data_IF_214581866137
#
_entry.id   IF_214581866137
#
_cell.length_a   1.000
_cell.length_b   1.000
_cell.length_c   1.000
_cell.angle_alpha   90.00
_cell.angle_beta   90.00
_cell.angle_gamma   90.00
#
_symmetry.space_group_name_H-M   'P 1'
#
loop_
_entity.id
_entity.type
_entity.pdbx_description
1 polymer ?
#
# COMPACT_ATOMS: atom_id res chain seq x y z
N UNK A 1 7.23 -13.07 -22.21
CA UNK A 1 6.67 -12.91 -21.00
C UNK A 1 7.29 -12.10 -20.28
N UNK A 2 6.78 -10.77 -19.71
CA UNK A 2 7.08 -9.78 -18.78
C UNK A 2 7.89 -10.55 -17.94
N UNK A 3 8.82 -9.87 -17.45
CA UNK A 3 10.05 -9.79 -16.42
C UNK A 3 9.04 -9.67 -15.37
N UNK A 4 9.41 -10.57 -14.17
CA UNK A 4 8.99 -10.06 -12.46
C UNK A 4 9.84 -8.96 -12.14
N UNK A 5 9.08 -7.60 -11.70
CA UNK A 5 9.60 -6.84 -11.11
C UNK A 5 10.17 -7.52 -9.38
N UNK A 6 8.94 -7.67 -8.99
CA UNK A 6 9.60 -8.80 -7.22
C UNK A 6 9.02 -10.25 -7.42
N UNK A 7 10.08 -11.07 -7.08
CA UNK A 7 9.75 -12.41 -7.40
C UNK A 7 9.47 -13.18 -6.05
N UNK A 8 8.62 -13.98 -5.52
CA UNK A 8 8.77 -14.39 -4.34
C UNK A 8 8.79 -15.96 -4.22
N UNK A 9 9.60 -16.76 -4.16
CA UNK A 9 10.04 -18.25 -4.27
C UNK A 9 9.90 -18.97 -3.31
N UNK A 10 8.85 -19.19 -2.54
CA UNK A 10 8.61 -20.78 -1.73
C UNK A 10 8.88 -20.27 -0.14
N UNK A 11 8.56 -18.76 -0.21
CA UNK A 11 8.86 -18.09 1.17
C UNK A 11 8.11 -19.05 2.23
N UNK A 12 8.76 -19.37 3.31
CA UNK A 12 8.41 -19.64 4.62
C UNK A 12 8.84 -18.41 5.63
N UNK A 13 8.17 -18.26 6.50
CA UNK A 13 8.14 -17.33 8.01
C UNK A 13 7.51 -17.56 8.61
N UNK A 14 8.72 -17.59 10.28
CA UNK A 14 8.12 -18.22 11.40
C UNK A 14 8.44 -16.95 12.62
N UNK A 15 7.45 -17.48 13.14
CA UNK A 15 7.33 -16.35 14.76
C UNK A 15 7.98 -17.38 15.99
N UNK A 16 9.43 -17.23 16.71
CA UNK A 16 9.55 -18.10 17.54
C UNK A 16 8.87 -17.48 19.27
N UNK A 17 8.10 -18.20 19.98
CA UNK A 17 7.23 -17.51 20.97
C UNK A 17 7.61 -18.36 21.74
N UNK A 18 7.79 -18.37 22.73
CA UNK A 18 8.00 -19.31 24.50
C UNK A 18 8.75 -20.99 23.44
N UNK A 19 9.43 -21.31 23.16
CA UNK A 19 10.05 -22.53 22.54
C UNK A 19 8.34 -23.00 21.59
N UNK A 20 7.76 -22.32 20.49
CA UNK A 20 6.89 -22.71 19.48
C UNK A 20 6.84 -22.02 18.50
N UNK A 21 7.52 -22.65 17.34
CA UNK A 21 7.71 -21.78 16.41
C UNK A 21 5.82 -21.53 15.63
N UNK A 22 5.75 -20.69 15.77
CA UNK A 22 4.36 -20.64 14.74
C UNK A 22 4.84 -20.03 13.22
N UNK A 23 4.27 -20.79 12.34
CA UNK A 23 4.61 -19.85 10.64
C UNK A 23 3.28 -19.29 10.72
N UNK A 24 3.68 -18.13 9.99
CA UNK A 24 3.02 -16.59 10.22
C UNK A 24 2.86 -17.05 8.09
N UNK A 25 3.69 -17.10 7.04
CA UNK A 25 3.70 -17.59 5.75
C UNK A 25 4.25 -19.18 5.84
N UNK A 26 3.49 -19.87 5.15
CA UNK A 26 4.07 -21.08 4.88
C UNK A 26 3.97 -21.56 3.26
N UNK A 27 5.34 -21.69 2.52
CA UNK A 27 5.30 -22.11 1.20
C UNK A 27 4.88 -20.88 0.54
N UNK A 28 4.64 -19.78 0.48
CA UNK A 28 4.85 -19.03 -0.33
C UNK A 28 5.24 -18.64 -1.78
N UNK A 29 4.37 -18.57 -3.11
CA UNK A 29 5.37 -17.96 -4.43
C UNK A 29 4.12 -16.92 -4.79
N UNK A 30 5.02 -15.91 -5.25
CA UNK A 30 4.23 -15.40 -5.56
C UNK A 30 4.87 -14.42 -6.90
N UNK A 31 4.66 -13.79 -8.22
CA UNK A 31 5.05 -12.80 -9.13
C UNK A 31 4.45 -11.54 -9.15
N UNK A 32 5.44 -10.49 -9.21
CA UNK A 32 4.63 -8.91 -9.20
C UNK A 32 5.34 -8.87 -10.51
N UNK A 33 4.65 -7.44 -11.07
CA UNK A 33 5.30 -7.80 -12.46
C UNK A 33 5.29 -5.93 -12.57
N UNK A 34 5.96 -5.24 -13.54
CA UNK A 34 6.09 -3.94 -13.89
C UNK A 34 4.73 -3.17 -14.10
N UNK A 35 4.65 -2.06 -13.57
CA UNK A 35 3.19 -1.21 -13.26
C UNK A 35 1.89 -2.52 -13.03
N UNK A 36 2.07 -3.05 -12.36
CA UNK A 36 1.01 -4.11 -11.75
C UNK A 36 0.74 -3.72 -10.50
N UNK A 37 -0.99 -3.69 -10.79
CA UNK A 37 -1.57 -3.56 -9.33
C UNK A 37 -2.32 -4.64 -9.09
N UNK A 38 -1.48 -5.20 -7.93
CA UNK A 38 -1.66 -6.80 -7.22
C UNK A 38 -2.48 -6.14 -6.15
N UNK A 39 -3.61 -7.09 -5.43
CA UNK A 39 -3.88 -6.92 -3.84
C UNK A 39 -3.68 -8.43 -3.55
N UNK A 40 -3.26 -8.23 -2.01
CA UNK A 40 -3.04 -9.45 -1.03
C UNK A 40 -4.49 -9.19 -0.27
N UNK A 41 -5.32 -10.26 -0.36
CA UNK A 41 -7.10 -9.97 0.57
C UNK A 41 -6.48 -11.23 1.38
N UNK A 42 -7.15 -11.65 2.57
CA UNK A 42 -7.55 -12.49 3.80
C UNK A 42 -7.91 -12.02 4.54
N UNK A 43 -8.27 -12.36 5.75
CA UNK A 43 -8.71 -12.26 7.51
C UNK A 43 -7.43 -11.72 8.03
N UNK A 44 -8.08 -10.83 8.92
CA UNK A 44 -6.87 -10.71 10.23
C UNK A 44 -6.17 -12.09 10.59
N UNK A 45 -4.60 -11.53 11.17
CA UNK A 45 -3.76 -12.81 11.11
C UNK A 45 -3.49 -14.02 10.10
N UNK A 46 -3.83 -13.75 8.27
CA UNK A 46 -3.80 -14.89 7.65
C UNK A 46 -2.28 -14.73 7.08
N UNK A 47 -1.25 -13.57 7.65
CA UNK A 47 -0.22 -13.67 7.01
C UNK A 47 0.27 -12.28 6.59
N UNK A 48 -0.67 -11.50 5.56
CA UNK A 48 -0.69 -10.83 4.56
C UNK A 48 0.29 -9.30 4.84
N UNK A 49 0.93 -8.79 6.47
CA UNK A 49 1.48 -7.89 7.11
C UNK A 49 2.80 -8.23 6.71
N UNK A 50 2.89 -9.71 7.33
CA UNK A 50 4.00 -10.37 7.33
C UNK A 50 4.92 -10.49 5.99
N UNK A 51 4.11 -11.01 5.68
CA UNK A 51 4.73 -10.96 3.74
C UNK A 51 5.16 -9.97 3.51
N UNK A 52 4.56 -8.76 3.56
CA UNK A 52 5.02 -7.39 2.63
C UNK A 52 6.23 -6.96 3.65
N UNK A 53 6.30 -7.64 5.25
CA UNK A 53 7.24 -6.93 5.80
C UNK A 53 8.45 -7.40 5.31
N UNK A 54 8.19 -8.74 5.56
CA UNK A 54 9.33 -9.77 4.67
C UNK A 54 9.84 -9.24 2.91
N UNK A 55 8.69 -8.70 2.27
CA UNK A 55 9.40 -8.13 0.73
C UNK A 55 10.23 -7.07 1.10
N UNK A 56 9.65 -6.20 2.14
CA UNK A 56 10.60 -4.46 2.32
C UNK A 56 11.89 -5.23 3.40
N UNK A 57 12.38 -6.51 3.85
CA UNK A 57 13.14 -6.42 4.66
C UNK A 57 13.27 -6.15 5.97
N UNK A 58 11.86 -5.56 5.86
CA UNK A 58 11.25 -5.27 7.46
C UNK A 58 10.84 -5.84 8.74
N UNK A 59 11.23 -7.04 7.92
CA UNK A 59 10.59 -8.34 9.16
C UNK A 59 11.32 -8.09 10.44
N UNK A 60 10.78 -7.85 12.12
CA UNK A 60 11.18 -7.21 13.16
C UNK A 60 11.00 -8.74 13.65
N UNK A 61 12.08 -8.90 14.42
CA UNK A 61 12.19 -10.19 15.31
C UNK A 61 11.42 -10.39 16.55
N UNK A 62 10.54 -11.73 16.72
CA UNK A 62 11.28 -13.05 16.28
C UNK A 62 10.80 -13.54 15.26
N UNK A 63 10.39 -12.41 14.30
CA UNK A 63 10.17 -13.14 12.50
C UNK A 63 11.45 -13.37 12.10
N UNK A 64 11.45 -14.67 11.35
CA UNK A 64 12.42 -14.91 10.56
C UNK A 64 11.84 -15.27 9.28
N UNK A 65 12.55 -15.39 8.27
CA UNK A 65 12.51 -16.04 6.73
C UNK A 65 13.20 -17.68 7.10
N UNK A 66 12.86 -18.41 7.30
CA UNK A 66 13.18 -19.79 7.02
C UNK A 66 13.80 -20.76 6.19
N UNK A 67 13.06 -20.04 5.06
CA UNK A 67 13.19 -20.90 3.92
C UNK A 67 12.17 -19.81 2.71
N UNK A 68 13.00 -20.21 1.51
CA UNK A 68 12.55 -19.44 0.04
C UNK A 68 13.51 -18.01 -0.22
N UNK A 69 13.06 -17.54 -0.67
CA UNK A 69 13.78 -15.82 -1.74
C UNK A 69 13.08 -15.18 -2.60
N UNK A 70 13.17 -14.03 -2.07
CA UNK A 70 12.70 -12.77 -2.36
C UNK A 70 13.78 -12.14 -3.20
N UNK A 71 13.42 -12.14 -4.68
CA UNK A 71 14.11 -11.27 -5.74
C UNK A 71 13.43 -10.29 -6.48
N UNK A 72 14.18 -8.95 -5.78
CA UNK A 72 13.96 -7.31 -7.05
C UNK A 72 14.83 -7.35 -7.79
N UNK A 73 14.28 -6.52 -8.77
CA UNK A 73 15.10 -6.81 -10.39
C UNK A 73 15.90 -7.56 -10.56
N UNK A 74 15.76 -8.84 -10.20
CA UNK A 74 17.09 -10.17 -10.11
C UNK A 74 18.06 -10.23 -9.12
N UNK A 75 18.04 -9.47 -7.88
CA UNK A 75 18.92 -9.21 -6.71
C UNK A 75 17.89 -9.74 -5.98
N UNK A 76 18.45 -10.43 -4.68
CA UNK A 76 18.24 -11.33 -3.65
C UNK A 76 17.98 -10.11 -2.76
N UNK A 77 16.90 -9.88 -2.05
CA UNK A 77 16.86 -8.99 -1.18
C UNK A 77 17.55 -9.40 0.16
N UNK A 78 17.54 -10.71 0.29
CA UNK A 78 18.25 -11.32 1.75
C UNK A 78 19.84 -11.35 2.18
N UNK A 79 20.60 -11.07 0.60
CA UNK A 79 21.76 -11.14 0.35
C UNK A 79 22.06 -9.39 0.77
N UNK A 80 21.82 -8.63 0.63
CA UNK A 80 21.63 -7.15 0.71
C UNK A 80 21.83 -6.88 2.16
N UNK A 81 22.75 -5.57 2.15
CA UNK A 81 23.64 -5.14 3.76
C UNK A 81 22.41 -3.80 4.12
N UNK A 82 22.61 -3.59 5.17
CA UNK A 82 21.86 -2.28 5.50
C UNK A 82 22.02 -1.15 4.96
N UNK A 83 23.55 -0.87 4.37
CA UNK A 83 23.40 0.45 3.65
C UNK A 83 22.81 0.24 2.10
N UNK A 84 23.20 -0.73 1.69
CA UNK A 84 22.49 -1.39 0.51
C UNK A 84 20.90 -1.32 0.19
N UNK A 85 20.72 -1.60 1.06
CA UNK A 85 19.02 -1.63 1.59
C UNK A 85 18.44 -0.05 1.60
N UNK A 86 19.06 0.59 2.95
CA UNK A 86 19.05 1.89 3.18
C UNK A 86 19.10 2.81 1.61
N UNK A 87 19.65 2.35 0.30
CA UNK A 87 20.00 3.04 -0.01
C UNK A 87 18.67 2.93 -1.46
N UNK A 88 18.40 1.55 -1.03
CA UNK A 88 17.41 1.13 -2.27
C UNK A 88 15.96 1.69 -1.24
N UNK A 89 15.69 1.65 -0.17
CA UNK A 89 14.30 2.46 0.67
C UNK A 89 14.04 3.65 -0.34
N UNK A 90 12.91 3.70 -0.67
CA UNK A 90 11.97 5.08 -1.29
C UNK A 90 12.60 5.25 -2.85
N UNK A 91 13.67 5.26 -3.21
CA UNK A 91 14.21 4.99 -4.20
C UNK A 91 13.70 4.04 -5.11
N UNK A 92 13.51 2.76 -4.63
CA UNK A 92 12.92 1.50 -5.92
C UNK A 92 11.89 0.75 -4.64
N UNK A 93 11.84 0.88 -3.82
CA UNK A 93 10.81 0.13 -3.04
C UNK A 93 10.17 1.31 -1.86
N UNK A 94 9.23 1.42 -1.44
CA UNK A 94 8.65 1.91 -0.11
C UNK A 94 7.40 1.47 -0.07
N UNK A 95 7.05 1.90 1.80
CA UNK A 95 5.80 1.35 2.66
C UNK A 95 5.15 2.51 2.92
N UNK A 96 3.81 2.35 2.69
CA UNK A 96 2.61 3.15 3.30
C UNK A 96 1.93 2.36 4.03
N UNK A 97 1.92 2.27 5.16
CA UNK A 97 1.34 1.64 6.75
C UNK A 97 0.04 1.86 7.38
N UNK A 98 -0.50 0.98 7.48
CA UNK A 98 -1.47 1.07 8.12
C UNK A 98 -2.05 1.95 9.02
N UNK A 99 -0.72 2.53 10.38
CA UNK A 99 -0.78 3.09 10.97
C UNK A 99 -0.09 4.58 10.41
N UNK A 100 -0.04 4.59 9.43
CA UNK A 100 0.61 6.07 8.52
C UNK A 100 0.17 7.29 9.85
N UNK A 101 -0.95 7.44 10.41
CA UNK A 101 -1.10 8.48 11.14
C UNK A 101 0.14 8.77 12.69
N UNK A 102 0.56 7.59 12.68
CA UNK A 102 1.79 7.25 13.71
C UNK A 102 3.19 6.91 12.85
N UNK A 103 3.10 7.32 12.20
CA UNK A 103 4.58 6.96 11.30
C UNK A 103 5.20 8.31 11.18
N UNK A 104 4.44 9.65 11.15
CA UNK A 104 4.88 11.25 10.86
C UNK A 104 5.37 11.47 12.28
N UNK A 105 6.82 11.97 12.30
CA UNK A 105 7.40 12.57 13.77
C UNK A 105 6.37 12.89 14.24
N UNK A 106 5.79 13.67 15.62
CA UNK A 106 4.99 14.54 15.90
C UNK A 106 5.60 16.19 16.48
N UNK A 107 7.47 16.17 16.44
CA UNK A 107 8.08 16.79 17.10
C UNK A 107 8.55 17.64 15.69
N UNK A 108 8.38 17.34 14.62
CA UNK A 108 8.96 17.48 13.13
C UNK A 108 7.66 18.75 12.19
N UNK A 109 8.13 19.23 12.03
CA UNK A 109 7.25 20.07 10.28
C UNK A 109 7.14 18.74 9.53
N UNK A 110 5.93 18.98 8.65
CA UNK A 110 5.98 18.16 7.84
C UNK A 110 7.27 18.44 6.05
N UNK A 111 7.62 19.75 5.99
CA UNK A 111 8.63 19.95 5.25
C UNK A 111 10.19 19.17 5.51
N UNK A 112 9.89 19.46 7.08
CA UNK A 112 11.68 18.96 7.39
C UNK A 112 11.58 16.94 7.41
N UNK A 113 10.63 16.83 7.48
CA UNK A 113 9.91 15.05 7.41
C UNK A 113 10.24 14.93 5.76
N UNK A 114 9.61 15.54 4.88
CA UNK A 114 9.74 15.35 3.36
C UNK A 114 11.44 15.44 3.19
N UNK A 115 11.81 16.92 3.45
CA UNK A 115 13.41 17.28 3.26
C UNK A 115 14.10 15.86 3.43
N UNK A 116 14.27 15.50 4.95
CA UNK A 116 15.10 14.65 5.43
C UNK A 116 14.86 13.32 4.22
N UNK A 117 14.00 13.04 4.15
CA UNK A 117 14.21 11.84 2.74
C UNK A 117 14.49 11.96 1.77
N UNK A 118 14.93 13.09 1.55
CA UNK A 118 15.79 13.40 0.00
C UNK A 118 17.33 13.73 0.18
N UNK A 119 17.46 14.50 1.66
CA UNK A 119 18.87 14.01 2.32
C UNK A 119 19.80 13.02 2.22
N UNK A 120 18.61 12.29 2.57
CA UNK A 120 19.20 10.90 3.00
C UNK A 120 19.93 9.66 1.25
N UNK A 121 19.35 10.36 0.44
CA UNK A 121 19.52 9.70 -0.68
C UNK A 121 20.29 10.80 -1.47
N UNK A 122 21.38 11.70 -0.25
CA UNK A 122 21.94 12.60 -1.75
C UNK A 122 21.46 14.21 -2.51
N UNK A 123 20.40 14.31 -1.93
CA UNK A 123 19.37 14.84 -2.81
C UNK A 123 20.05 16.63 -1.81
N UNK A 124 20.71 17.09 -2.23
CA UNK A 124 21.21 18.69 -1.61
C UNK A 124 20.66 19.91 -2.19
N UNK A 125 20.70 19.33 -3.57
CA UNK A 125 20.25 21.06 -4.49
C UNK A 125 18.55 21.58 -3.54
N UNK A 126 18.69 22.50 -2.91
CA UNK A 126 17.39 23.06 -2.50
C UNK A 126 16.27 23.62 -3.10
N UNK A 127 16.38 23.98 -4.21
CA UNK A 127 15.47 24.32 -5.65
C UNK A 127 14.81 23.51 -6.09
N UNK A 128 15.38 21.93 -6.36
CA UNK A 128 14.98 20.98 -6.77
C UNK A 128 14.16 20.17 -5.64
N UNK A 129 15.08 19.89 -4.34
CA UNK A 129 13.72 19.93 -3.63
C UNK A 129 12.59 20.26 -3.27
N UNK A 130 12.21 21.59 -2.99
CA UNK A 130 11.39 22.69 -2.76
C UNK A 130 10.54 22.54 -4.10
N UNK A 131 10.97 22.31 -5.40
CA UNK A 131 9.86 22.27 -6.33
C UNK A 131 9.47 20.34 -6.34
N UNK A 132 10.07 19.29 -6.26
CA UNK A 132 9.80 18.29 -5.93
C UNK A 132 8.73 17.70 -4.76
N UNK A 133 9.47 18.17 -3.83
CA UNK A 133 8.03 18.21 -2.44
C UNK A 133 6.76 18.79 -3.07
N UNK A 134 6.77 19.92 -3.66
CA UNK A 134 5.48 20.63 -3.90
C UNK A 134 4.57 19.93 -5.22
N UNK A 135 5.50 19.62 -5.71
CA UNK A 135 4.58 18.61 -7.17
C UNK A 135 4.33 17.59 -6.36
N UNK A 136 4.86 16.63 -5.30
CA UNK A 136 4.26 15.17 -4.62
C UNK A 136 3.15 15.96 -3.86
N UNK A 137 2.85 17.61 -3.39
CA UNK A 137 1.85 17.39 -2.38
C UNK A 137 0.95 17.63 -3.00
N UNK A 138 0.46 17.98 -4.79
CA UNK A 138 -0.12 18.59 -5.53
C UNK A 138 -0.52 17.30 -6.11
N UNK A 139 -0.24 16.17 -5.79
CA UNK A 139 -0.51 14.73 -6.19
C UNK A 139 -1.21 14.47 -5.11
N UNK A 140 -0.97 14.36 -4.20
CA UNK A 140 -1.85 13.51 -3.02
C UNK A 140 -2.66 14.69 -2.41
N UNK A 141 -2.83 16.02 -3.29
CA UNK A 141 -4.00 16.93 -3.51
C UNK A 141 -4.20 17.76 -2.04
N UNK A 142 -3.00 17.88 -1.40
CA UNK A 142 -2.65 18.60 -0.39
C UNK A 142 -2.10 20.09 -0.44
N UNK A 143 -3.09 21.35 0.42
CA UNK A 143 -2.50 22.36 -0.24
C UNK A 143 -0.71 23.11 0.36
N UNK A 144 -0.15 23.42 -0.14
CA UNK A 144 1.17 23.10 0.20
C UNK A 144 1.29 24.21 1.75
N UNK A 145 0.63 24.81 2.58
CA UNK A 145 0.49 25.87 3.78
C UNK A 145 0.77 24.14 4.53
N UNK A 146 0.44 23.02 4.17
CA UNK A 146 0.66 21.88 5.13
C UNK A 146 2.21 21.19 5.25
N UNK A 147 2.95 22.03 4.81
CA UNK A 147 4.07 22.14 4.68
C UNK A 147 4.67 23.08 5.84
N UNK A 148 4.06 23.50 6.79
CA UNK A 148 4.67 24.58 7.54
C UNK A 148 3.79 23.72 9.03
N UNK A 149 2.98 23.30 8.65
CA UNK A 149 2.39 22.39 10.00
C UNK A 149 3.04 21.49 10.35
N UNK A 150 2.68 21.35 11.87
CA UNK A 150 2.87 19.53 12.43
C UNK A 150 2.15 18.56 12.47
N UNK A 151 2.53 17.30 12.40
CA UNK A 151 1.23 16.35 12.63
C UNK A 151 0.12 16.38 12.90
N UNK A 152 0.36 16.83 14.57
CA UNK A 152 -0.75 17.25 15.40
C UNK A 152 -1.75 18.11 14.61
N UNK A 153 -1.36 19.11 13.62
CA UNK A 153 -2.53 19.97 13.29
C UNK A 153 -2.85 19.53 12.01
N UNK A 154 -2.86 18.20 11.56
CA UNK A 154 -3.18 17.33 10.34
C UNK A 154 -4.73 16.50 10.68
N UNK A 155 -5.98 16.67 9.88
CA UNK A 155 -6.77 15.49 10.09
C UNK A 155 -6.04 14.40 9.35
N UNK A 156 -6.68 13.12 10.00
CA UNK A 156 -7.00 12.10 9.88
C UNK A 156 -6.03 11.59 7.77
N UNK A 157 -7.08 12.01 7.19
CA UNK A 157 -6.79 11.92 5.61
C UNK A 157 -5.82 12.66 5.34
N UNK A 158 -5.92 14.19 5.96
CA UNK A 158 -4.54 14.65 5.47
C UNK A 158 -2.88 13.91 6.10
N UNK A 159 -3.01 13.46 7.21
CA UNK A 159 -1.56 12.56 7.92
C UNK A 159 -1.39 11.25 6.85
N UNK A 160 -2.42 11.18 6.10
CA UNK A 160 -2.37 9.46 5.37
C UNK A 160 -1.56 9.92 4.22
N UNK A 161 -2.22 11.43 3.42
CA UNK A 161 -2.11 11.71 2.21
C UNK A 161 -0.76 12.26 2.61
N UNK A 162 -0.61 12.82 3.34
CA UNK A 162 1.02 13.25 3.71
C UNK A 162 2.16 11.96 4.29
N UNK A 163 1.45 10.71 4.30
CA UNK A 163 2.25 9.48 4.59
C UNK A 163 2.70 8.93 2.78
N UNK A 164 1.17 9.36 2.50
CA UNK A 164 1.78 8.59 0.66
C UNK A 164 2.98 9.38 -0.17
N UNK A 165 2.76 10.95 0.36
CA UNK A 165 3.56 11.57 -0.37
C UNK A 165 5.46 11.36 0.12
N UNK A 166 5.36 11.51 1.32
CA UNK A 166 6.98 10.52 1.92
C UNK A 166 6.89 9.12 0.81
N UNK A 167 6.05 8.42 0.85
CA UNK A 167 6.15 7.07 0.08
C UNK A 167 6.50 7.28 -1.45
N UNK A 168 6.12 7.95 -1.72
CA UNK A 168 6.07 8.14 -3.64
C UNK A 168 7.51 9.53 -3.67
N UNK A 169 8.03 9.94 -3.12
CA UNK A 169 9.06 11.02 -3.29
C UNK A 169 10.34 10.80 -3.80
N UNK A 170 10.71 9.63 -4.00
CA UNK A 170 11.46 9.49 -5.28
C UNK A 170 11.48 8.66 -6.05
N UNK A 171 10.44 8.26 -6.29
CA UNK A 171 9.62 7.55 -7.77
C UNK A 171 10.14 6.25 -6.99
N UNK A 172 9.43 5.26 -6.32
CA UNK A 172 9.99 3.78 -6.03
C UNK A 172 9.25 3.57 -7.44
N UNK A 173 9.86 2.43 -7.74
CA UNK A 173 9.63 1.15 -8.54
C UNK A 173 8.28 0.48 -7.87
N UNK A 174 8.25 0.31 -6.99
CA UNK A 174 7.26 -0.70 -5.68
C UNK A 174 7.01 0.01 -4.87
N UNK A 175 5.46 -0.23 -4.40
CA UNK A 175 5.03 0.76 -3.60
C UNK A 175 4.37 -0.74 -2.51
N UNK A 176 4.38 -1.04 -0.76
CA UNK A 176 3.65 -1.96 -0.81
C UNK A 176 2.69 -0.77 0.41
N UNK A 177 1.58 -1.22 -0.24
CA UNK A 177 0.55 -0.24 0.66
C UNK A 177 -0.41 -0.98 1.72
N UNK A 178 0.14 -0.83 2.82
CA UNK A 178 -0.81 -2.20 4.11
C UNK A 178 -2.19 -1.51 4.68
N UNK A 179 -2.88 -1.67 4.47
CA UNK A 179 -4.30 -1.45 4.47
C UNK A 179 -4.22 0.36 4.63
N UNK A 180 -4.10 0.93 3.42
CA UNK A 180 -3.93 2.14 3.73
C UNK A 180 -4.71 3.17 4.07
N UNK A 181 -6.15 2.43 4.12
CA UNK A 181 -7.29 3.37 4.29
C UNK A 181 -8.39 3.24 5.51
N UNK A 182 -7.60 1.96 6.71
CA UNK A 182 -8.58 1.36 7.63
C UNK A 182 -9.03 1.67 8.68
N UNK A 183 -7.95 2.68 8.81
CA UNK A 183 -8.24 4.15 9.98
C UNK A 183 -9.48 4.93 9.46
N UNK A 184 -10.14 5.00 7.92
CA UNK A 184 -10.13 6.13 7.96
C UNK A 184 -11.92 6.05 7.44
N UNK A 185 -12.53 7.03 7.00
CA UNK A 185 -14.69 7.23 6.98
C UNK A 185 -14.48 6.23 5.25
N UNK A 186 -15.05 5.94 5.08
CA UNK A 186 -15.55 5.69 3.16
C UNK A 186 -15.25 6.33 2.29
N UNK A 187 -15.60 7.53 2.58
CA UNK A 187 -15.01 8.65 1.48
C UNK A 187 -13.89 8.99 1.41
N UNK A 188 -13.17 8.75 2.62
CA UNK A 188 -11.45 9.22 2.23
C UNK A 188 -11.29 7.76 2.16
N UNK A 189 -11.47 6.86 2.35
CA UNK A 189 -10.74 5.67 1.80
C UNK A 189 -11.03 5.63 0.34
N UNK A 190 -11.72 5.98 -0.08
CA UNK A 190 -12.36 5.86 -1.57
C UNK A 190 -11.27 7.05 -2.06
N UNK A 191 -11.04 7.88 -1.85
CA UNK A 191 -9.49 9.31 -2.25
C UNK A 191 -8.46 8.47 -1.92
N UNK A 192 -8.22 7.99 -1.05
CA UNK A 192 -6.83 7.17 -0.97
C UNK A 192 -6.41 6.31 -2.33
N UNK A 193 -7.70 5.34 -1.72
CA UNK A 193 -7.38 4.54 -3.13
C UNK A 193 -7.64 5.03 -4.66
N UNK A 194 -7.93 6.56 -5.14
CA UNK A 194 -8.20 6.74 -6.23
C UNK A 194 -6.26 7.94 -5.94
N UNK A 195 -6.07 7.94 -5.08
CA UNK A 195 -4.88 8.88 -5.40
C UNK A 195 -3.87 7.76 -5.55
N UNK A 196 -3.83 6.59 -4.85
CA UNK A 196 -2.76 5.16 -5.29
C UNK A 196 -3.27 4.58 -6.73
N UNK A 197 -4.12 4.74 -7.68
CA UNK A 197 -4.49 4.62 -8.91
C UNK A 197 -3.59 5.75 -9.84
N UNK A 198 -4.02 6.83 -9.41
CA UNK A 198 -3.49 7.94 -10.25
C UNK A 198 -1.94 8.15 -10.20
N UNK A 199 -1.87 7.70 -8.23
CA UNK A 199 0.05 7.93 -8.76
C UNK A 199 0.80 6.60 -9.90
N UNK A 200 0.12 5.13 -9.51
CA UNK A 200 0.38 4.27 -10.26
C UNK A 200 0.67 4.83 -11.93
N UNK A 201 -0.49 5.06 -12.49
CA UNK A 201 -0.80 5.39 -13.32
C UNK A 201 0.22 6.73 -14.05
N UNK A 202 0.34 7.42 -13.47
CA UNK A 202 1.44 8.65 -13.37
C UNK A 202 3.19 8.12 -13.76
N UNK A 203 3.42 7.19 -12.84
CA UNK A 203 4.57 7.28 -12.27
C UNK A 203 5.07 5.76 -12.75
N UNK A 204 4.01 4.99 -13.41
CA UNK A 204 4.11 3.32 -13.83
C UNK A 204 4.73 2.58 -12.48
N UNK A 205 4.45 2.88 -11.35
CA UNK A 205 5.10 2.33 -9.87
C UNK A 205 4.55 1.22 -9.92
N UNK A 206 4.70 -0.29 -9.81
CA UNK A 206 4.03 -1.53 -9.38
C UNK A 206 3.58 -1.54 -7.45
N UNK A 207 1.76 -1.61 -7.20
CA UNK A 207 1.81 -1.43 -6.29
C UNK A 207 1.32 -2.62 -5.54
N UNK A 208 1.67 -3.24 -4.26
CA UNK A 208 1.38 -4.02 -3.67
C UNK A 208 -0.01 -4.06 -2.45
N UNK A 209 -1.16 -3.70 -2.99
CA UNK A 209 -2.76 -3.25 -2.32
C UNK A 209 -2.69 -4.50 -1.55
N UNK A 210 -2.60 -4.00 0.40
CA UNK A 210 -3.01 -5.40 1.11
C UNK A 210 -4.29 -4.64 1.74
N UNK A 211 -5.36 -5.46 1.83
CA UNK A 211 -6.79 -5.20 2.66
C UNK A 211 -7.67 -6.46 2.73
N UNK A 212 -8.45 -5.96 3.58
CA UNK A 212 -9.73 -6.56 3.91
C UNK A 212 -10.26 -6.35 3.51
N UNK A 213 -10.68 -4.91 2.66
CA UNK A 213 -12.00 -4.98 1.84
C UNK A 213 -11.90 -5.35 0.47
N UNK A 214 -12.51 -6.35 -0.05
CA UNK A 214 -12.30 -7.15 -1.30
C UNK A 214 -13.11 -6.17 -2.31
N UNK A 215 -14.37 -5.43 -1.77
CA UNK A 215 -15.28 -4.56 -2.69
C UNK A 215 -14.11 -3.20 -3.21
N UNK A 216 -13.50 -2.43 -2.72
CA UNK A 216 -12.28 -1.61 -2.69
C UNK A 216 -11.30 -2.10 -3.73
N UNK A 217 -10.44 -3.43 -3.08
CA UNK A 217 -9.91 -4.24 -4.03
C UNK A 217 -9.96 -4.36 -5.25
N UNK A 218 -11.17 -5.38 -5.97
CA UNK A 218 -11.69 -5.56 -6.75
C UNK A 218 -11.62 -3.95 -8.16
N UNK A 219 -12.06 -2.62 -7.56
CA UNK A 219 -11.44 -1.43 -8.63
C UNK A 219 -10.63 -1.24 -8.40
N UNK A 220 -9.72 -1.72 -8.05
CA UNK A 220 -8.51 -1.21 -7.92
C UNK A 220 -7.19 -2.13 -8.68
N UNK A 221 -7.51 -3.35 -8.55
CA UNK A 221 -6.16 -4.24 -8.61
C UNK A 221 -6.51 -5.21 -10.38
N UNK A 222 -5.40 -5.57 -10.61
CA UNK A 222 -5.40 -6.18 -11.78
C UNK A 222 -5.10 -7.37 -11.26
N UNK A 223 -4.57 -8.33 -10.58
CA UNK A 223 -4.73 -9.60 -9.97
C UNK A 223 -5.09 -9.74 -8.25
N UNK A 224 -5.58 -10.41 -7.87
CA UNK A 224 -5.88 -10.54 -6.31
C UNK A 224 -5.34 -11.73 -5.45
N UNK A 225 -4.03 -12.08 -4.92
CA UNK A 225 -3.74 -12.85 -4.01
C UNK A 225 -4.58 -13.20 -3.10
N UNK A 226 -5.59 -14.40 -2.50
CA UNK A 226 -6.12 -14.68 -1.45
C UNK A 226 -5.19 -15.73 -0.53
N UNK A 227 -5.20 -14.89 0.47
CA UNK A 227 -3.98 -15.60 1.75
C UNK A 227 -5.37 -16.10 2.67
N UNK A 228 -4.72 -17.72 3.27
CA UNK A 228 -5.68 -17.76 3.81
C UNK A 228 -4.57 -19.11 4.79
N UNK A 229 -4.71 -18.70 6.40
CA UNK A 229 -3.80 -19.47 7.10
C UNK A 229 -2.24 -19.22 6.81
N UNK A 230 -1.74 -18.40 6.49
CA UNK A 230 -0.09 -18.27 5.82
C UNK A 230 0.24 -18.56 4.76
N UNK A 231 -1.22 -19.54 3.58
CA UNK A 231 -1.08 -19.87 2.32
C UNK A 231 -1.44 -18.80 1.49
N UNK A 232 -1.37 -18.60 0.39
CA UNK A 232 -1.67 -17.98 -0.94
C UNK A 232 -2.48 -19.29 -1.60
N UNK A 233 -4.00 -19.51 -1.65
CA UNK A 233 -4.87 -20.17 -1.35
C UNK A 233 -5.32 -19.93 -3.28
N UNK A 234 -5.29 -19.04 -3.28
CA UNK A 234 -6.00 -18.50 -4.74
C UNK A 234 -5.22 -17.16 -5.34
N UNK A 235 -4.46 -17.40 -6.87
CA UNK A 235 -3.85 -15.65 -7.75
C UNK A 235 -4.26 -16.09 -8.44
N UNK A 236 -5.05 -14.98 -9.38
CA UNK A 236 -5.83 -15.01 -10.38
C UNK A 236 -6.26 -13.10 -10.90
N UNK A 237 -6.12 -13.00 -11.99
CA UNK A 237 -6.41 -11.78 -12.54
C UNK A 237 -8.16 -11.43 -11.99
N UNK A 238 -8.38 -9.91 -11.67
CA UNK A 238 -9.50 -9.88 -10.86
C UNK A 238 -10.78 -10.52 -11.36
N UNK A 239 -11.23 -10.32 -12.52
CA UNK A 239 -11.84 -11.00 -13.80
C UNK A 239 -12.52 -12.03 -13.50
N UNK A 240 -11.22 -12.44 -13.47
CA UNK A 240 -11.39 -13.80 -13.68
C UNK A 240 -11.42 -14.74 -11.87
N UNK A 241 -11.18 -14.08 -11.05
CA UNK A 241 -11.40 -14.08 -10.15
C UNK A 241 -13.05 -13.81 -9.29
N UNK A 242 -13.68 -13.10 -9.80
CA UNK A 242 -15.05 -13.09 -9.18
C UNK A 242 -15.86 -14.19 -10.34
N UNK A 243 -15.41 -14.45 -11.88
CA UNK A 243 -16.16 -15.29 -12.58
C UNK A 243 -15.59 -16.85 -12.21
N UNK A 244 -14.93 -17.12 -11.61
CA UNK A 244 -14.44 -18.63 -11.55
C UNK A 244 -13.74 -18.92 -10.15
N UNK A 245 -13.82 -18.15 -9.21
CA UNK A 245 -13.51 -18.60 -7.74
C UNK A 245 -13.38 -19.95 -7.77
N UNK A 246 -12.50 -20.76 -7.41
CA UNK A 246 -12.69 -22.48 -7.01
C UNK A 246 -12.23 -22.48 -5.07
N UNK A 247 -11.67 -21.96 -4.46
CA UNK A 247 -10.91 -22.20 -3.17
C UNK A 247 -11.95 -21.84 -2.34
N UNK A 248 -12.85 -22.71 -1.59
CA UNK A 248 -14.04 -22.19 -0.75
C UNK A 248 -14.04 -21.19 0.20
N UNK A 249 -12.67 -20.69 0.37
CA UNK A 249 -12.65 -19.66 1.52
C UNK A 249 -12.73 -18.15 0.69
N UNK A 250 -12.67 -17.94 -0.67
CA UNK A 250 -12.12 -17.28 -1.75
C UNK A 250 -13.66 -16.98 -1.91
N UNK A 251 -14.74 -17.89 -2.49
CA UNK A 251 -16.23 -18.17 -2.24
C UNK A 251 -16.75 -17.28 -1.38
N UNK A 252 -16.38 -17.71 -0.20
CA UNK A 252 -16.97 -17.30 1.07
C UNK A 252 -16.39 -15.77 1.15
N UNK A 253 -15.65 -15.20 1.20
CA UNK A 253 -15.34 -13.39 1.12
C UNK A 253 -15.90 -12.90 -0.20
N UNK A 254 -15.67 -13.45 -1.59
CA UNK A 254 -16.80 -12.95 -2.30
C UNK A 254 -18.21 -12.66 -1.96
N UNK A 255 -18.77 -13.73 -1.30
CA UNK A 255 -20.13 -13.57 -1.07
C UNK A 255 -20.55 -12.24 0.07
N UNK A 256 -19.23 -12.03 0.37
CA UNK A 256 -19.68 -10.94 1.58
C UNK A 256 -19.78 -9.57 1.22
N UNK A 257 -19.14 -9.44 -0.07
CA UNK A 257 -19.22 -8.13 -0.72
C UNK A 257 -20.46 -8.30 -1.42
N UNK A 258 -20.94 -6.70 -0.78
CA UNK A 258 -22.58 -6.06 -1.26
C UNK A 258 -22.49 -6.26 -2.88
N UNK A 259 -23.65 -6.80 -3.42
CA UNK A 259 -23.99 -6.58 -4.64
C UNK A 259 -23.09 -5.12 -5.42
N UNK A 260 -22.45 -5.32 -6.57
CA UNK A 260 -22.06 -4.21 -7.20
C UNK A 260 -23.40 -2.80 -7.61
N UNK A 261 -24.45 -3.78 -7.50
CA UNK A 261 -25.86 -2.92 -7.73
C UNK A 261 -26.00 -2.07 -6.57
N UNK A 262 -26.03 -2.45 -5.47
CA UNK A 262 -25.87 -1.47 -4.53
C UNK A 262 -25.47 -0.97 -3.84
N UNK A 263 -24.26 -0.73 -4.41
CA UNK A 263 -22.85 -0.03 -3.69
C UNK A 263 -22.72 0.70 -5.22
N UNK A 264 -23.23 0.72 -6.15
CA UNK A 264 -23.74 1.62 -7.43
C UNK A 264 -24.70 2.30 -6.90
N UNK A 265 -25.91 2.12 -6.26
CA UNK A 265 -27.05 2.52 -5.66
C UNK A 265 -26.74 3.68 -4.90
N UNK A 266 -25.74 2.96 -3.70
CA UNK A 266 -25.47 4.02 -2.91
C UNK A 266 -24.60 4.95 -3.27
N UNK A 267 -23.49 4.77 -4.19
CA UNK A 267 -22.85 5.77 -4.61
C UNK A 267 -23.34 6.96 -5.54
N UNK A 268 -24.56 6.58 -6.47
CA UNK A 268 -25.20 7.76 -7.13
C UNK A 268 -26.43 8.44 -6.15
N UNK A 269 -26.53 7.80 -5.36
CA UNK A 269 -27.11 8.53 -4.11
C UNK A 269 -26.99 9.69 -3.46
N UNK A 270 -25.34 9.31 -2.81
CA UNK A 270 -24.66 10.23 -2.09
C UNK A 270 -24.09 11.68 -3.09
N UNK A 271 -23.98 11.15 -4.28
CA UNK A 271 -23.36 11.96 -5.55
C UNK A 271 -24.65 13.23 -5.75
N UNK A 272 -26.18 12.91 -6.32
CA UNK A 272 -26.87 13.37 -6.38
C UNK A 272 -26.94 14.31 -4.51
N UNK A 273 -26.76 13.58 -3.57
CA UNK A 273 -27.23 14.70 -2.51
C UNK A 273 -25.74 15.55 -1.88
N UNK A 274 -24.84 15.10 -2.19
CA UNK A 274 -23.66 16.41 -2.93
C UNK A 274 -23.64 17.39 -3.58
N UNK A 275 -24.53 17.19 -5.13
CA UNK A 275 -25.16 18.11 -5.85
C UNK A 275 -26.22 19.16 -5.27
N UNK A 276 -27.39 18.64 -4.32
CA UNK A 276 -28.30 19.06 -3.84
C UNK A 276 -27.68 20.22 -2.50
N UNK A 277 -26.43 19.89 -1.96
CA UNK A 277 -25.53 20.72 -1.11
C UNK A 277 -25.51 21.58 -1.42
N UNK A 278 -24.48 21.38 -2.85
CA UNK A 278 -23.76 23.04 -3.11
C UNK A 278 -25.15 23.82 -3.79
N UNK A 279 -25.70 23.34 -4.43
CA UNK A 279 -27.05 24.13 -5.10
C UNK A 279 -27.79 25.00 -4.04
N UNK A 280 -28.15 24.36 -2.58
CA UNK A 280 -28.44 25.17 -1.31
C UNK A 280 -27.73 25.90 -0.79
N UNK A 281 -26.46 26.24 -1.17
CA UNK A 281 -25.24 27.17 -1.03
C UNK A 281 -25.09 28.50 -1.49
N UNK A 282 -25.86 28.44 -2.71
CA UNK A 282 -25.52 29.63 -3.75
C UNK A 282 -26.76 29.65 -3.97
N UNK A 283 -27.54 29.75 -3.09
CA UNK A 283 -28.78 31.01 -2.99
C UNK A 283 -29.00 31.70 -1.34
N UNK A 284 -27.97 32.01 -1.08
CA UNK A 284 -27.69 32.69 0.62
C UNK A 284 -26.66 33.38 0.04
#
# INVERSE_FOLDING_TARGET
>A
MSEALVKIENITIEYNSYGKAIKAVDDVSMDIYENEKIALVGESGSGKTTLAMAILRMLKPPGKITAGQILHKNFNLNDLDEEELRTRRLSEFSLITQASMNSLNPVLRIKDQLVDGLLDHGKFNKEENNSKIQSVLDQVQLSHSVLNMYPHELSGGMKQRVSIACAILLNPDFIVADEPSSALDVIIQRQVISTLFSIQKKYRTSILLIGHDLGLVIQFADRIAVMHNGKIVELKKTEDLLDSATHWYTKALLKSVPSFEEEQKASNRFDKLKKTREFSQDKK
#
